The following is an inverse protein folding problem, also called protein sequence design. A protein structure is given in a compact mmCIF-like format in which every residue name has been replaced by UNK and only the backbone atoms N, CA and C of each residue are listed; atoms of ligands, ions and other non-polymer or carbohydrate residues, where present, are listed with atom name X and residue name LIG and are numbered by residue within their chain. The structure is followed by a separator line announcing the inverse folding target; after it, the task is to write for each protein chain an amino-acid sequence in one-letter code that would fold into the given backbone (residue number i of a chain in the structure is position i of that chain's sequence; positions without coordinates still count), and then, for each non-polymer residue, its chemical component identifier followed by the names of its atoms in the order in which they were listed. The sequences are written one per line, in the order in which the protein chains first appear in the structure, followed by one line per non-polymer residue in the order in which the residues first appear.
data_IF_700256978184
#
_entry.id   IF_700256978184
#
_cell.length_a   1.000
_cell.length_b   1.000
_cell.length_c   1.000
_cell.angle_alpha   90.00
_cell.angle_beta   90.00
_cell.angle_gamma   90.00
#
_symmetry.space_group_name_H-M   'P 1'
#
loop_
_entity.id
_entity.type
_entity.pdbx_description
1 polymer ?
#
# COMPACT_ATOMS: atom_id res chain seq x y z
N UNK A 1 45.63 64.67 -7.00
CA UNK A 1 44.40 65.14 -7.99
C UNK A 1 43.63 63.98 -7.88
N UNK A 2 42.57 64.72 -7.63
CA UNK A 2 40.78 63.97 -8.24
C UNK A 2 40.69 62.77 -7.47
N UNK A 3 40.24 62.35 -6.62
CA UNK A 3 38.66 62.61 -6.07
C UNK A 3 37.62 61.95 -6.73
N UNK A 4 37.27 60.92 -6.65
CA UNK A 4 35.25 60.58 -6.43
C UNK A 4 35.36 59.50 -7.60
N UNK A 5 34.53 58.69 -7.66
CA UNK A 5 33.17 58.10 -6.82
C UNK A 5 32.06 57.36 -7.16
N UNK A 6 31.82 55.93 -6.58
CA UNK A 6 30.43 55.10 -7.18
C UNK A 6 29.98 54.95 -8.40
N UNK A 7 29.40 53.81 -8.77
CA UNK A 7 28.10 53.62 -8.77
C UNK A 7 27.87 52.07 -8.84
N UNK A 8 26.75 51.41 -8.01
CA UNK A 8 26.48 50.57 -7.77
C UNK A 8 25.75 49.53 -9.39
N UNK A 9 25.86 48.48 -9.32
CA UNK A 9 24.60 47.75 -9.76
C UNK A 9 24.55 46.26 -9.27
N UNK A 10 23.89 46.14 -7.97
CA UNK A 10 23.28 45.19 -6.95
C UNK A 10 21.94 44.09 -8.67
N UNK A 11 22.43 43.57 -9.59
CA UNK A 11 21.06 42.63 -9.78
C UNK A 11 20.64 41.67 -8.61
N UNK A 12 20.03 42.91 -8.50
CA UNK A 12 18.64 41.66 -6.96
C UNK A 12 17.63 40.97 -8.58
N UNK A 13 18.02 39.97 -8.28
CA UNK A 13 17.00 38.43 -8.70
C UNK A 13 15.90 38.95 -8.10
N UNK A 14 14.84 39.14 -8.26
CA UNK A 14 13.61 38.98 -8.11
C UNK A 14 13.19 37.86 -8.27
N UNK A 15 13.19 37.13 -7.10
CA UNK A 15 12.47 35.65 -6.63
C UNK A 15 10.89 35.70 -6.83
N UNK A 16 10.53 35.11 -8.29
CA UNK A 16 9.10 35.03 -8.44
C UNK A 16 8.58 33.50 -7.39
N UNK A 17 8.24 34.36 -6.27
CA UNK A 17 7.22 33.50 -4.99
C UNK A 17 5.92 32.93 -6.20
N UNK A 18 6.22 32.05 -6.72
CA UNK A 18 5.27 31.49 -7.05
C UNK A 18 4.23 30.81 -5.91
N UNK A 19 3.31 31.68 -5.44
CA UNK A 19 2.35 31.54 -4.47
C UNK A 19 1.72 30.23 -5.10
N UNK A 20 2.00 29.09 -4.92
CA UNK A 20 1.38 27.91 -4.90
C UNK A 20 0.02 27.95 -4.28
N UNK A 21 -0.86 27.91 -4.93
CA UNK A 21 -2.92 28.27 -4.40
C UNK A 21 -2.86 26.50 -4.07
N UNK A 22 -3.32 26.48 -2.52
CA UNK A 22 -3.50 24.89 -2.63
C UNK A 22 -4.24 24.37 -3.48
N UNK A 23 -3.94 23.06 -3.87
CA UNK A 23 -4.07 22.25 -4.90
C UNK A 23 -5.85 22.13 -4.52
N UNK A 24 -6.82 22.65 -4.45
CA UNK A 24 -8.07 21.74 -4.66
C UNK A 24 -8.39 20.23 -4.66
N UNK A 25 -8.51 19.65 -3.71
CA UNK A 25 -8.47 18.10 -4.11
C UNK A 25 -9.37 17.97 -5.45
N UNK A 26 -8.25 17.20 -5.98
CA UNK A 26 -9.32 16.89 -7.78
C UNK A 26 -10.49 16.48 -7.14
N UNK A 27 -11.83 16.66 -7.52
CA UNK A 27 -13.00 15.71 -7.09
C UNK A 27 -12.48 14.48 -8.09
N UNK A 28 -12.48 13.37 -7.65
CA UNK A 28 -12.54 11.95 -7.76
C UNK A 28 -13.92 11.83 -8.98
N UNK A 29 -13.42 11.80 -10.10
CA UNK A 29 -14.27 11.55 -11.15
C UNK A 29 -14.74 10.17 -10.99
N UNK A 30 -16.36 10.49 -11.27
CA UNK A 30 -17.21 9.20 -10.77
C UNK A 30 -16.72 7.96 -10.29
N UNK A 31 -17.82 8.46 -9.25
CA UNK A 31 -18.64 7.34 -7.91
C UNK A 31 -19.21 6.56 -9.03
N UNK A 32 -18.35 5.19 -9.38
CA UNK A 32 -19.81 4.50 -10.27
C UNK A 32 -20.79 3.92 -9.48
N UNK A 33 -21.82 4.25 -10.05
CA UNK A 33 -23.04 3.67 -9.22
C UNK A 33 -23.25 2.30 -9.27
N UNK A 34 -22.39 1.65 -7.78
CA UNK A 34 -22.66 0.16 -7.92
C UNK A 34 -23.85 0.16 -7.33
N UNK A 35 -24.68 -1.12 -8.50
CA UNK A 35 -26.02 -1.20 -8.10
C UNK A 35 -26.28 -1.50 -6.22
N UNK A 36 -26.62 -0.71 -5.91
CA UNK A 36 -27.05 -1.05 -3.98
C UNK A 36 -27.12 -1.92 -3.24
N UNK A 37 -27.79 -2.95 -4.36
CA UNK A 37 -27.95 -5.07 -3.61
C UNK A 37 -26.52 -5.36 -3.44
N UNK A 38 -25.29 -4.89 -4.30
CA UNK A 38 -24.32 -5.89 -4.04
C UNK A 38 -23.19 -5.00 -3.21
N UNK A 39 -23.30 -3.93 -2.58
CA UNK A 39 -22.39 -3.10 -1.66
C UNK A 39 -22.57 -4.08 -0.25
N UNK A 40 -21.41 -4.36 0.28
CA UNK A 40 -21.51 -4.59 1.28
C UNK A 40 -21.95 -3.61 2.64
N UNK A 41 -23.00 -4.07 3.60
CA UNK A 41 -23.64 -2.78 4.30
C UNK A 41 -22.28 -2.34 4.99
N UNK A 42 -21.10 -2.63 5.44
CA UNK A 42 -20.00 -2.40 6.26
C UNK A 42 -19.46 -1.03 5.36
N UNK A 43 -19.51 -1.16 3.95
CA UNK A 43 -18.94 -0.34 3.12
C UNK A 43 -19.83 0.90 2.65
N UNK A 44 -21.10 0.18 2.64
CA UNK A 44 -22.27 1.19 2.00
C UNK A 44 -22.25 2.45 3.25
N UNK A 45 -22.15 2.09 4.84
CA UNK A 45 -22.08 3.06 6.30
C UNK A 45 -20.82 3.68 5.96
N UNK A 46 -19.80 3.09 5.46
CA UNK A 46 -18.52 4.02 5.99
C UNK A 46 -18.60 5.18 4.43
N UNK A 47 -19.24 4.77 3.46
CA UNK A 47 -19.43 5.62 2.57
C UNK A 47 -20.68 6.72 2.87
N UNK A 48 -21.47 6.32 3.35
CA UNK A 48 -22.36 7.52 3.81
C UNK A 48 -21.75 8.77 4.98
N UNK A 49 -21.03 7.83 5.90
CA UNK A 49 -19.98 8.59 6.86
C UNK A 49 -19.08 9.27 5.84
N UNK A 50 -19.00 9.25 4.73
CA UNK A 50 -17.94 10.12 3.92
C UNK A 50 -16.05 9.88 3.81
N UNK A 51 -16.53 8.58 4.56
CA UNK A 51 -15.23 7.31 4.70
C UNK A 51 -14.43 6.92 3.55
N UNK A 52 -13.43 7.39 2.91
CA UNK A 52 -12.61 6.55 1.52
C UNK A 52 -12.50 5.38 2.31
N UNK A 53 -12.79 4.22 1.69
CA UNK A 53 -13.11 2.91 2.12
C UNK A 53 -11.69 2.25 1.27
N UNK A 54 -11.33 3.25 0.35
CA UNK A 54 -10.43 2.77 -0.31
C UNK A 54 -9.19 3.75 -0.23
N UNK A 55 -9.12 4.61 0.82
CA UNK A 55 -8.26 5.62 1.28
C UNK A 55 -7.65 5.36 2.46
N UNK A 56 -6.84 6.29 3.04
CA UNK A 56 -5.79 5.83 4.16
C UNK A 56 -6.59 5.79 5.63
N UNK A 57 -6.33 5.04 6.63
CA UNK A 57 -7.11 4.67 7.93
C UNK A 57 -7.25 6.17 8.23
N UNK A 58 -8.60 6.54 8.56
CA UNK A 58 -8.79 7.84 9.43
C UNK A 58 -7.84 8.13 10.38
N UNK A 59 -7.72 9.45 10.97
CA UNK A 59 -6.92 10.06 12.53
C UNK A 59 -7.02 9.35 13.71
N UNK A 60 -8.88 9.48 13.80
CA UNK A 60 -9.20 8.84 14.85
C UNK A 60 -8.80 7.66 15.18
N UNK A 61 -8.33 6.43 14.15
CA UNK A 61 -7.94 5.33 14.65
C UNK A 61 -6.83 5.09 15.02
N UNK A 62 -7.10 4.37 16.30
CA UNK A 62 -5.49 4.59 16.86
C UNK A 62 -4.56 3.01 16.78
N UNK A 63 -3.65 2.72 17.55
CA UNK A 63 -2.88 1.48 16.43
C UNK A 63 -2.62 0.86 17.99
N UNK A 64 -3.48 -0.43 17.83
CA UNK A 64 -2.84 -1.37 19.09
C UNK A 64 -2.72 -2.74 19.05
N UNK A 65 -1.50 -3.43 19.50
CA UNK A 65 -1.55 -4.98 19.40
C UNK A 65 -1.50 -4.94 17.85
N UNK A 66 -0.91 -4.60 17.27
CA UNK A 66 -1.06 -4.96 15.05
C UNK A 66 -2.06 -4.33 14.49
N UNK A 67 -3.51 -4.19 15.19
CA UNK A 67 -4.53 -3.70 14.24
C UNK A 67 -4.84 -2.10 15.02
N UNK A 68 -5.64 -1.97 14.30
CA UNK A 68 -6.52 -0.37 14.23
C UNK A 68 -7.45 -0.85 15.04
N UNK A 69 -7.65 0.24 16.04
CA UNK A 69 -8.82 0.36 16.88
C UNK A 69 -9.31 1.81 17.10
N UNK A 70 -10.82 1.94 17.14
CA UNK A 70 -11.55 3.38 16.96
C UNK A 70 -12.85 2.58 17.63
N UNK A 71 -13.27 4.08 18.32
CA UNK A 71 -14.77 3.68 19.05
C UNK A 71 -16.41 3.62 17.76
N UNK A 72 -16.85 2.71 18.53
CA UNK A 72 -18.06 2.86 17.70
C UNK A 72 -18.86 3.74 17.40
N UNK A 73 -19.21 3.96 16.07
CA UNK A 73 -19.68 5.53 15.05
C UNK A 73 -18.96 6.14 15.17
N UNK A 74 -17.62 6.08 15.27
CA UNK A 74 -16.46 7.51 14.28
C UNK A 74 -16.46 6.52 13.29
N UNK A 75 -15.51 7.93 12.66
CA UNK A 75 -14.62 7.56 10.91
C UNK A 75 -14.35 6.59 10.70
N UNK A 76 -13.06 6.26 12.23
CA UNK A 76 -12.12 4.95 11.67
C UNK A 76 -12.64 3.74 12.18
N UNK A 77 -13.99 3.76 13.02
CA UNK A 77 -14.46 2.67 13.23
C UNK A 77 -15.13 1.65 12.33
N UNK A 78 -16.05 2.98 11.12
CA UNK A 78 -16.66 2.63 10.36
C UNK A 78 -15.71 2.23 9.17
N UNK A 79 -14.33 3.02 8.99
CA UNK A 79 -13.57 2.00 8.16
C UNK A 79 -12.94 0.66 8.02
N UNK A 80 -12.85 0.50 9.90
CA UNK A 80 -11.92 -0.91 9.93
C UNK A 80 -13.12 -1.81 9.80
N UNK A 81 -14.65 -1.28 10.10
CA UNK A 81 -15.78 -1.93 9.58
C UNK A 81 -15.61 -2.65 7.72
N UNK A 82 -15.50 -1.51 7.55
CA UNK A 82 -15.82 -1.80 5.56
C UNK A 82 -14.50 -2.25 5.33
N UNK A 83 -13.20 -2.58 5.93
CA UNK A 83 -12.03 -2.93 5.33
C UNK A 83 -12.27 -4.65 5.56
N UNK A 84 -13.32 -5.18 6.46
CA UNK A 84 -13.46 -6.89 6.73
C UNK A 84 -14.35 -6.92 5.48
N UNK A 85 -15.02 -6.45 4.78
CA UNK A 85 -15.88 -6.73 3.62
C UNK A 85 -15.24 -6.70 2.33
N UNK A 86 -14.47 -5.15 2.06
CA UNK A 86 -13.82 -4.76 1.34
C UNK A 86 -12.53 -5.76 -0.10
N UNK A 87 -12.36 -7.06 0.52
CA UNK A 87 -11.86 -7.62 0.24
C UNK A 87 -12.64 -9.08 -1.06
N UNK A 88 -14.07 -9.43 0.05
CA UNK A 88 -14.68 -10.12 -0.40
C UNK A 88 -15.63 -9.32 -1.71
N UNK A 89 -16.05 -7.97 -1.28
CA UNK A 89 -16.75 -7.00 -2.87
C UNK A 89 -15.57 -6.71 -3.70
N UNK A 90 -14.31 -6.77 -3.29
CA UNK A 90 -13.68 -6.09 -4.62
C UNK A 90 -13.26 -7.48 -5.73
N UNK A 91 -13.34 -8.71 -5.50
CA UNK A 91 -13.19 -9.96 -5.72
C UNK A 91 -14.37 -9.77 -6.51
N UNK A 92 -16.12 -9.68 -5.91
CA UNK A 92 -16.53 -9.82 -6.75
C UNK A 92 -16.97 -8.80 -8.01
N UNK A 93 -16.50 -7.65 -7.68
CA UNK A 93 -16.35 -6.58 -8.26
C UNK A 93 -15.31 -7.13 -9.90
N UNK A 94 -14.43 -7.51 -9.42
CA UNK A 94 -13.25 -8.42 -10.16
C UNK A 94 -14.01 -9.06 -11.54
N UNK A 95 -14.90 -9.85 -10.80
CA UNK A 95 -15.62 -10.87 -11.44
C UNK A 95 -16.42 -10.45 -12.96
N UNK A 96 -16.86 -9.26 -12.10
CA UNK A 96 -17.79 -8.93 -13.28
C UNK A 96 -17.42 -7.88 -13.84
N UNK A 97 -16.11 -7.73 -14.34
CA UNK A 97 -15.27 -6.91 -14.86
C UNK A 97 -15.26 -4.98 -14.40
N UNK A 98 -15.40 -5.37 -13.53
CA UNK A 98 -15.55 -3.27 -12.79
C UNK A 98 -14.67 -3.63 -11.97
N UNK A 99 -13.72 -2.51 -12.73
CA UNK A 99 -12.19 -2.38 -12.15
C UNK A 99 -12.58 -1.56 -10.54
N UNK A 100 -11.17 -2.00 -9.66
CA UNK A 100 -11.40 -1.69 -8.42
C UNK A 100 -10.18 -0.78 -8.50
N UNK A 101 -10.43 0.71 -7.21
CA UNK A 101 -9.47 2.23 -8.07
C UNK A 101 -8.06 1.05 -7.37
N UNK A 102 -7.28 1.11 -8.22
CA UNK A 102 -5.61 1.16 -8.34
C UNK A 102 -5.02 2.42 -7.77
N UNK A 103 -4.87 2.30 -6.16
CA UNK A 103 -3.98 3.24 -5.32
C UNK A 103 -4.19 3.05 -4.10
N UNK A 104 -4.55 2.06 -3.19
CA UNK A 104 -5.16 2.11 -1.59
C UNK A 104 -3.79 2.30 -1.07
N UNK A 105 -3.30 3.23 -0.20
CA UNK A 105 -2.47 3.50 0.55
C UNK A 105 -2.89 2.37 2.17
N UNK A 106 -1.89 1.89 2.25
CA UNK A 106 -1.66 1.20 3.75
C UNK A 106 -3.20 1.12 4.64
N UNK A 107 -4.10 -0.48 4.17
CA UNK A 107 -4.96 -0.84 4.67
C UNK A 107 -5.32 -1.44 6.46
N UNK A 108 -3.58 -1.61 6.29
CA UNK A 108 -3.44 -2.00 7.63
C UNK A 108 -1.81 -2.36 7.77
N UNK A 109 -1.18 -1.90 8.73
CA UNK A 109 0.68 -2.42 8.95
C UNK A 109 -0.16 -3.98 9.86
N UNK A 110 0.89 -4.60 9.01
CA UNK A 110 1.21 -5.96 9.41
C UNK A 110 1.76 -6.01 10.72
N UNK A 111 2.75 -5.56 11.14
CA UNK A 111 4.05 -5.21 11.84
C UNK A 111 4.70 -6.60 12.06
N UNK A 112 4.85 -6.84 10.56
CA UNK A 112 6.21 -7.77 9.93
C UNK A 112 7.26 -7.11 8.91
N UNK A 113 8.11 -7.80 9.19
CA UNK A 113 9.50 -7.38 7.90
C UNK A 113 9.35 -8.73 7.50
N UNK A 114 9.22 -8.21 5.86
CA UNK A 114 9.44 -9.24 4.58
C UNK A 114 11.42 -8.56 4.39
N UNK A 115 12.03 -10.08 4.16
CA UNK A 115 13.43 -9.88 3.54
C UNK A 115 13.43 -10.81 2.70
N UNK A 116 14.23 -9.45 1.24
CA UNK A 116 13.93 -10.44 -0.03
C UNK A 116 15.36 -10.26 -0.20
N UNK A 117 15.73 -11.32 -0.60
CA UNK A 117 17.16 -11.60 -1.30
C UNK A 117 17.46 -12.68 -2.40
N UNK A 118 18.34 -11.50 -3.46
CA UNK A 118 18.32 -12.31 -4.79
C UNK A 118 19.46 -13.68 -5.00
N UNK A 119 20.08 -14.01 -3.93
CA UNK A 119 20.15 -15.55 -3.82
C UNK A 119 19.85 -16.72 -3.15
N UNK A 120 19.66 -17.44 -3.60
CA UNK A 120 19.28 -18.81 -2.71
C UNK A 120 19.14 -18.97 -0.88
N UNK A 121 18.34 -19.48 -0.47
CA UNK A 121 18.84 -19.64 0.87
C UNK A 121 18.78 -18.72 1.48
N UNK A 122 18.34 -17.10 0.96
CA UNK A 122 18.74 -15.73 2.31
C UNK A 122 20.02 -15.33 2.04
N UNK A 123 20.89 -15.43 0.73
CA UNK A 123 21.88 -15.14 0.60
C UNK A 123 21.95 -13.63 -0.41
N UNK A 124 22.93 -13.18 -0.46
CA UNK A 124 23.16 -12.26 -1.56
C UNK A 124 22.43 -11.23 -0.84
N UNK A 125 22.06 -9.73 -1.92
CA UNK A 125 21.75 -8.83 -1.99
C UNK A 125 20.85 -8.70 -1.03
N UNK A 126 20.05 -8.13 0.04
CA UNK A 126 18.61 -7.91 0.23
C UNK A 126 18.13 -6.58 0.77
N UNK A 127 16.34 -6.98 0.30
CA UNK A 127 15.60 -5.68 0.61
C UNK A 127 14.58 -6.13 1.42
N UNK A 128 14.68 -4.97 2.44
CA UNK A 128 13.38 -4.96 3.88
C UNK A 128 12.70 -4.40 3.61
N UNK A 129 11.04 -4.89 3.52
CA UNK A 129 10.01 -4.02 3.51
C UNK A 129 9.23 -4.11 5.12
N UNK A 130 9.55 -3.11 5.94
CA UNK A 130 8.87 -3.20 7.10
C UNK A 130 7.29 -2.65 7.15
N UNK A 131 6.58 -3.09 7.73
CA UNK A 131 5.37 -2.71 7.98
C UNK A 131 4.52 -2.62 6.79
N UNK A 132 4.52 -3.88 5.63
CA UNK A 132 3.41 -4.01 5.09
C UNK A 132 2.29 -3.75 5.13
N UNK A 133 1.68 -3.12 4.19
CA UNK A 133 0.00 -3.15 3.85
C UNK A 133 -0.23 -3.88 3.49
N UNK A 134 -1.60 -4.61 4.12
CA UNK A 134 -2.30 -5.61 3.15
C UNK A 134 -3.34 -5.14 1.74
N UNK A 135 -2.98 -5.67 0.98
CA UNK A 135 -3.57 -5.66 -0.21
C UNK A 135 -2.87 -4.79 -1.23
N UNK A 136 -1.39 -4.34 -0.83
CA UNK A 136 -0.49 -3.49 -1.46
C UNK A 136 0.50 -4.14 -1.95
N UNK A 137 0.84 -4.13 -3.39
CA UNK A 137 1.72 -4.27 -4.13
C UNK A 137 2.74 -3.82 -3.73
N UNK A 138 3.80 -4.26 -3.52
CA UNK A 138 5.33 -3.81 -3.04
C UNK A 138 6.30 -4.67 -4.17
N UNK A 139 7.14 -3.61 -4.48
CA UNK A 139 7.95 -3.81 -5.49
C UNK A 139 9.46 -3.17 -5.19
N UNK A 140 10.45 -4.15 -5.11
CA UNK A 140 12.15 -3.49 -5.36
C UNK A 140 12.39 -2.02 -5.87
N UNK A 141 13.01 -1.53 -4.99
CA UNK A 141 13.42 -0.50 -5.97
C UNK A 141 13.98 -0.82 -6.85
N UNK A 142 14.82 -1.51 -7.31
CA UNK A 142 16.02 -1.39 -8.44
C UNK A 142 15.14 -2.94 -9.09
N UNK A 143 15.62 -3.13 -10.53
CA UNK A 143 15.17 -4.20 -11.24
C UNK A 143 16.01 -5.39 -11.07
N UNK A 144 15.54 -5.89 -10.14
CA UNK A 144 16.23 -6.82 -9.56
C UNK A 144 14.49 -8.28 -9.51
N UNK A 145 15.54 -9.42 -9.72
CA UNK A 145 14.58 -10.92 -9.41
C UNK A 145 15.41 -11.33 -7.87
N UNK A 146 14.03 -11.90 -7.39
CA UNK A 146 14.15 -12.20 -5.94
C UNK A 146 14.08 -13.68 -6.08
N UNK A 147 14.43 -14.52 -5.12
CA UNK A 147 14.82 -15.95 -5.41
C UNK A 147 14.67 -16.60 -3.66
N UNK A 148 14.39 -15.70 -2.60
CA UNK A 148 14.10 -16.39 -1.41
C UNK A 148 13.77 -14.94 -0.42
N UNK A 149 13.10 -15.92 0.74
CA UNK A 149 11.69 -15.05 1.32
C UNK A 149 12.34 -14.87 2.55
N UNK A 150 12.88 -14.32 3.68
CA UNK A 150 12.51 -14.36 5.26
C UNK A 150 11.93 -13.90 5.82
N UNK A 151 11.22 -14.07 6.87
CA UNK A 151 10.70 -13.16 7.95
C UNK A 151 11.03 -12.39 8.72
N UNK A 152 11.03 -11.45 9.58
CA UNK A 152 11.78 -10.56 10.96
C UNK A 152 10.39 -10.10 11.51
N UNK A 153 10.29 -9.86 12.72
CA UNK A 153 9.61 -9.57 14.06
C UNK A 153 8.89 -10.69 14.57
N UNK A 154 7.84 -10.81 14.00
CA UNK A 154 7.10 -12.52 12.88
C UNK A 154 7.05 -12.76 12.05
N UNK A 155 6.47 -13.93 12.23
CA UNK A 155 5.74 -14.96 10.55
C UNK A 155 4.46 -14.74 10.14
N UNK A 156 4.03 -15.28 9.38
CA UNK A 156 2.98 -15.13 8.70
C UNK A 156 1.95 -15.85 10.07
N UNK A 157 0.79 -15.42 9.41
CA UNK A 157 -0.20 -15.95 10.62
C UNK A 157 -1.41 -17.16 9.91
N UNK A 158 -2.09 -17.69 10.80
CA UNK A 158 -2.81 -18.60 9.90
C UNK A 158 -3.89 -18.24 8.99
N UNK A 159 -4.08 -17.08 9.00
CA UNK A 159 -4.79 -16.19 8.11
C UNK A 159 -4.43 -14.89 7.14
N UNK A 160 -3.12 -15.43 7.39
CA UNK A 160 -2.35 -14.42 6.06
C UNK A 160 -1.68 -15.41 5.16
N UNK A 161 -1.08 -14.87 3.83
CA UNK A 161 -0.56 -15.58 2.80
C UNK A 161 0.46 -14.01 1.98
N UNK A 162 1.28 -14.49 1.69
CA UNK A 162 2.06 -13.78 0.47
C UNK A 162 1.58 -14.40 -0.69
N UNK A 163 1.25 -13.27 -1.62
CA UNK A 163 1.19 -13.55 -2.99
C UNK A 163 2.36 -12.96 -3.71
N UNK A 164 3.52 -13.82 -4.74
CA UNK A 164 4.11 -13.57 -5.67
C UNK A 164 4.08 -13.30 -6.56
N UNK A 165 4.62 -12.47 -7.40
CA UNK A 165 4.08 -12.19 -8.56
C UNK A 165 5.87 -11.72 -9.54
N UNK A 166 5.14 -12.13 -10.83
CA UNK A 166 6.58 -11.42 -11.95
C UNK A 166 6.32 -10.72 -12.97
N UNK A 167 6.68 -9.80 -13.29
CA UNK A 167 6.21 -8.91 -14.85
C UNK A 167 8.05 -8.93 -15.42
N UNK A 168 7.60 -7.94 -16.35
CA UNK A 168 8.58 -7.36 -17.09
C UNK A 168 9.20 -5.81 -16.56
N UNK A 169 10.97 -5.68 -16.30
CA UNK A 169 11.04 -4.57 -15.76
C UNK A 169 10.86 -3.11 -16.56
N UNK A 170 10.32 -3.31 -17.71
CA UNK A 170 9.44 -2.11 -18.48
C UNK A 170 8.39 -1.90 -18.83
N UNK A 171 7.89 -2.88 -18.31
CA UNK A 171 6.22 -3.01 -18.11
C UNK A 171 6.09 -3.31 -16.22
N UNK A 172 4.98 -3.78 -16.58
CA UNK A 172 4.05 -4.28 -15.21
C UNK A 172 4.84 -5.50 -14.41
N UNK A 173 5.86 -4.83 -13.31
CA UNK A 173 6.72 -6.02 -12.41
C UNK A 173 5.83 -6.82 -11.77
N UNK A 174 4.15 -6.83 -11.62
CA UNK A 174 3.41 -7.73 -10.98
C UNK A 174 2.12 -8.55 -11.91
N UNK A 175 2.76 -7.94 -13.20
CA UNK A 175 1.59 -8.48 -14.45
C UNK A 175 1.71 -10.27 -14.31
N UNK A 176 2.30 -11.30 -13.82
CA UNK A 176 1.72 -12.34 -13.66
C UNK A 176 2.27 -13.22 -12.27
N UNK A 177 1.06 -13.51 -11.53
CA UNK A 177 0.75 -14.71 -10.96
C UNK A 177 1.66 -16.03 -10.37
N UNK A 178 3.15 -16.53 -9.69
CA UNK A 178 3.58 -17.56 -10.02
C UNK A 178 3.72 -17.89 -8.65
N UNK A 179 3.15 -17.46 -7.39
CA UNK A 179 3.05 -18.39 -6.18
C UNK A 179 2.14 -17.78 -5.03
N UNK A 180 2.06 -18.44 -4.16
CA UNK A 180 1.92 -18.17 -2.87
C UNK A 180 2.49 -18.83 -1.09
N UNK A 181 2.77 -17.93 -0.33
CA UNK A 181 3.76 -18.42 0.85
C UNK A 181 2.23 -18.45 1.60
N UNK A 182 1.97 -19.44 2.10
CA UNK A 182 0.55 -19.41 3.35
C UNK A 182 0.94 -19.83 4.53
N UNK A 183 0.56 -18.45 5.46
CA UNK A 183 0.77 -19.23 7.03
C UNK A 183 0.01 -20.43 7.30
N UNK A 184 0.27 -20.69 8.97
CA UNK A 184 1.07 -20.16 9.57
C UNK A 184 2.59 -20.43 9.14
N UNK A 185 3.76 -19.51 9.20
CA UNK A 185 5.17 -20.22 8.96
C UNK A 185 5.97 -19.85 10.53
N UNK A 186 7.14 -20.66 10.22
CA UNK A 186 8.03 -20.74 11.06
C UNK A 186 8.66 -19.89 11.16
N UNK A 187 9.44 -19.43 12.36
CA UNK A 187 9.97 -18.31 12.81
C UNK A 187 11.67 -19.13 11.99
N UNK A 188 12.74 -18.18 11.46
CA UNK A 188 13.83 -18.29 11.32
C UNK A 188 14.01 -19.10 9.95
N UNK A 189 12.92 -19.43 9.25
CA UNK A 189 12.78 -20.20 7.78
C UNK A 189 13.17 -19.24 6.81
N UNK A 190 14.10 -19.77 5.93
CA UNK A 190 14.32 -19.21 4.75
C UNK A 190 13.66 -20.01 3.47
N UNK A 191 12.72 -19.01 3.04
CA UNK A 191 11.50 -19.67 2.21
C UNK A 191 12.42 -19.41 0.88
N UNK A 192 12.68 -20.42 0.04
CA UNK A 192 13.09 -20.44 -1.63
C UNK A 192 11.83 -20.52 -2.16
N UNK A 193 11.92 -19.68 -3.28
CA UNK A 193 10.71 -19.03 -3.88
C UNK A 193 11.34 -18.71 -5.45
N UNK A 194 10.29 -19.10 -6.40
CA UNK A 194 10.54 -18.93 -7.81
C UNK A 194 11.46 -17.08 -7.92
N UNK A 195 11.83 -17.11 -9.45
CA UNK A 195 12.08 -15.55 -9.42
C UNK A 195 11.16 -14.63 -9.31
N UNK A 196 10.75 -13.58 -8.79
CA UNK A 196 9.54 -12.84 -8.40
C UNK A 196 10.35 -11.43 -8.76
N UNK A 197 9.61 -10.47 -8.82
CA UNK A 197 9.96 -8.91 -9.17
C UNK A 197 8.76 -8.17 -8.26
N UNK A 198 7.95 -8.80 -7.56
CA UNK A 198 6.64 -8.34 -7.00
C UNK A 198 5.84 -8.82 -5.95
N UNK A 199 5.67 -8.64 -5.08
CA UNK A 199 4.85 -9.54 -4.47
C UNK A 199 3.62 -8.43 -3.38
N UNK A 200 2.77 -9.12 -2.57
CA UNK A 200 1.30 -8.55 -2.24
C UNK A 200 1.21 -9.18 -0.69
N UNK A 201 1.08 -8.93 0.53
CA UNK A 201 0.79 -9.39 1.52
C UNK A 201 -0.64 -9.22 1.79
N UNK A 202 -1.31 -10.40 2.52
CA UNK A 202 -2.82 -10.42 1.85
C UNK A 202 -3.35 -11.11 3.13
N UNK A 203 -4.22 -11.11 3.87
CA UNK A 203 -4.88 -11.70 4.08
C UNK A 203 -6.71 -12.25 4.04
N UNK A 204 -6.42 -13.29 4.60
CA UNK A 204 -8.09 -13.87 4.53
C UNK A 204 -9.16 -13.27 5.50
N UNK A 205 -10.35 -13.17 5.61
CA UNK A 205 -11.40 -13.27 6.28
C UNK A 205 -11.79 -14.42 6.54
N UNK A 206 -11.81 -14.81 8.03
CA UNK A 206 -12.10 -15.97 8.64
C UNK A 206 -14.30 -16.35 8.61
#
# INVERSE_FOLDING_TARGET
MRFSATLSMAMASFSASALAMPAEPAVRQDAVALPAKLVPESIANATALGVDVWGPIPADATTGDGYYKAEPGTPGWAWIRAQVDLAAYEKELQARGLSVPEGVEKRQATNIQLNFFTGDWCTGSAWHFPNLGYGVKAVPAENVYIYSVGFSGRTLRANEYLTLRRGDFNGDRCAEWHGTINGPTEPNLCWQIEATTCFRMNQSVN
#
